data_IF_184006089781
#
_entry.id   IF_184006089781
#
_cell.length_a   1.000
_cell.length_b   1.000
_cell.length_c   1.000
_cell.angle_alpha   90.00
_cell.angle_beta   90.00
_cell.angle_gamma   90.00
#
_symmetry.space_group_name_H-M   'P 1'
#
loop_
_entity.id
_entity.type
_entity.pdbx_description
1 polymer ?
#
# COMPACT_ATOMS: atom_id res chain seq x y z
N UNK A 1 11.03 -29.71 -12.24
CA UNK A 1 11.16 -29.14 -11.27
C UNK A 1 10.36 -28.65 -10.88
N UNK A 2 10.27 -28.42 -9.59
CA UNK A 2 8.76 -27.95 -8.79
C UNK A 2 8.53 -26.52 -9.05
N UNK A 3 7.34 -26.00 -9.99
CA UNK A 3 7.12 -24.77 -9.68
C UNK A 3 7.00 -24.08 -9.21
N UNK A 4 6.59 -24.63 -7.90
CA UNK A 4 6.62 -23.88 -6.50
C UNK A 4 7.88 -23.37 -5.65
N UNK A 5 8.79 -24.87 -5.69
CA UNK A 5 9.95 -24.72 -5.35
C UNK A 5 10.55 -23.14 -6.16
N UNK A 6 11.00 -23.49 -6.95
CA UNK A 6 11.29 -21.90 -7.79
C UNK A 6 10.56 -20.35 -7.57
N UNK A 7 9.50 -20.74 -7.50
CA UNK A 7 8.49 -19.34 -7.23
C UNK A 7 8.74 -19.18 -5.56
N UNK A 8 9.01 -19.84 -4.70
CA UNK A 8 9.17 -19.87 -3.35
C UNK A 8 11.24 -19.29 -3.15
N UNK A 9 11.72 -19.73 -3.73
CA UNK A 9 13.14 -18.86 -4.29
C UNK A 9 13.03 -17.81 -4.47
N UNK A 10 12.40 -17.38 -5.74
CA UNK A 10 12.26 -16.05 -6.27
C UNK A 10 11.03 -14.75 -5.08
N UNK A 11 10.59 -15.60 -4.54
CA UNK A 11 9.75 -14.97 -3.84
C UNK A 11 10.79 -14.38 -2.48
N UNK A 12 11.80 -15.20 -1.56
CA UNK A 12 12.90 -15.24 -0.65
C UNK A 12 13.83 -14.74 -1.13
N UNK A 13 14.43 -14.26 -2.15
CA UNK A 13 14.99 -12.96 -2.81
C UNK A 13 14.64 -11.73 -3.63
N UNK A 14 13.39 -11.37 -3.60
CA UNK A 14 12.60 -10.32 -4.45
C UNK A 14 12.78 -8.66 -3.28
N UNK A 15 13.72 -8.31 -3.14
CA UNK A 15 14.23 -6.82 -2.78
C UNK A 15 13.00 -6.15 -3.98
N UNK A 16 12.27 -5.30 -3.01
CA UNK A 16 10.96 -4.57 -3.80
C UNK A 16 12.05 -2.92 -2.89
N UNK A 17 12.29 -2.69 -4.26
CA UNK A 17 12.24 -0.78 -3.63
C UNK A 17 11.38 -0.23 -3.54
N UNK A 18 11.65 0.93 -2.29
CA UNK A 18 10.53 1.60 -1.83
C UNK A 18 10.58 2.95 -1.61
N UNK A 19 9.62 3.89 -1.59
CA UNK A 19 10.09 5.41 -1.21
C UNK A 19 8.83 5.81 -0.88
N UNK A 20 8.96 5.87 0.36
CA UNK A 20 8.60 6.13 2.13
C UNK A 20 7.94 7.77 2.23
N UNK A 21 6.68 8.45 2.71
CA UNK A 21 6.49 9.34 2.91
C UNK A 21 5.49 9.93 4.03
N UNK A 22 5.92 10.57 4.74
CA UNK A 22 5.26 10.74 6.29
C UNK A 22 3.82 11.36 6.30
N UNK A 23 3.72 12.57 5.13
CA UNK A 23 2.78 12.78 4.60
C UNK A 23 2.48 12.94 3.14
N UNK A 24 0.79 12.48 2.81
CA UNK A 24 0.43 13.18 1.43
C UNK A 24 1.12 14.47 0.83
N UNK A 25 1.82 15.35 1.78
CA UNK A 25 2.43 16.81 1.28
C UNK A 25 3.53 16.67 0.79
N UNK A 26 4.44 15.91 1.70
CA UNK A 26 5.86 15.61 1.75
C UNK A 26 6.29 15.70 0.51
N UNK A 27 7.53 15.93 0.25
CA UNK A 27 7.82 16.87 -1.40
C UNK A 27 8.75 15.63 -1.45
N UNK A 28 9.51 15.28 -0.28
CA UNK A 28 11.30 14.53 -0.63
C UNK A 28 10.33 13.08 0.52
N UNK A 29 10.91 12.01 -0.57
CA UNK A 29 9.80 10.88 0.33
C UNK A 29 11.53 9.90 0.08
N UNK A 30 11.58 9.45 1.60
CA UNK A 30 12.54 8.42 1.62
C UNK A 30 12.63 6.99 0.79
N UNK A 31 14.05 6.89 0.54
CA UNK A 31 14.31 5.44 -0.43
C UNK A 31 14.58 4.58 0.39
N UNK A 32 13.85 3.24 0.32
CA UNK A 32 14.24 2.11 1.09
C UNK A 32 14.40 0.76 0.10
N UNK A 33 14.09 -0.24 0.95
CA UNK A 33 14.45 -1.36 0.17
C UNK A 33 14.32 -2.53 1.28
N UNK A 34 12.64 -3.46 0.90
CA UNK A 34 12.17 -4.21 1.56
C UNK A 34 12.13 -5.60 1.05
N UNK A 35 12.36 -6.22 1.96
CA UNK A 35 11.71 -7.79 1.43
C UNK A 35 10.17 -7.49 1.33
N UNK A 36 9.83 -9.08 0.55
CA UNK A 36 7.78 -9.15 0.55
C UNK A 36 7.82 -8.88 1.80
N UNK A 37 8.20 -10.39 2.39
CA UNK A 37 7.74 -10.15 3.95
C UNK A 37 7.83 -8.78 5.05
N UNK A 38 8.49 -8.37 5.06
CA UNK A 38 8.47 -6.89 5.45
C UNK A 38 8.03 -5.97 5.04
N UNK A 39 7.28 -6.26 3.76
CA UNK A 39 6.16 -5.33 3.08
C UNK A 39 5.09 -5.48 3.47
N UNK A 40 4.56 -6.99 3.10
CA UNK A 40 3.35 -7.73 3.84
C UNK A 40 3.21 -7.29 5.82
N UNK A 41 3.79 -7.54 6.42
CA UNK A 41 4.31 -7.08 8.20
C UNK A 41 3.80 -5.81 8.07
N UNK A 42 4.45 -4.99 7.16
CA UNK A 42 3.68 -3.28 7.39
C UNK A 42 2.56 -2.82 6.42
N UNK A 43 2.08 -3.45 5.73
CA UNK A 43 1.00 -3.42 5.05
C UNK A 43 -0.66 -3.99 5.43
N UNK A 44 -0.28 -4.62 6.56
CA UNK A 44 -1.23 -5.46 7.45
C UNK A 44 -1.41 -4.95 8.95
N UNK A 45 -0.66 -4.38 9.44
CA UNK A 45 -0.42 -3.25 10.36
C UNK A 45 -1.37 -2.14 9.92
N UNK A 46 -2.52 -2.37 10.72
CA UNK A 46 -3.30 -1.40 10.96
C UNK A 46 -3.55 -0.20 12.08
N UNK A 47 -3.19 1.52 11.50
CA UNK A 47 -3.26 2.71 12.11
C UNK A 47 -4.28 3.22 13.02
N UNK A 48 -4.35 2.57 14.72
CA UNK A 48 -5.44 3.51 15.34
C UNK A 48 -5.51 4.82 15.98
N UNK A 49 -5.91 6.15 15.51
CA UNK A 49 -6.22 6.95 15.72
C UNK A 49 -6.78 7.05 17.37
N UNK A 50 -6.63 7.96 17.94
CA UNK A 50 -7.15 8.16 19.26
C UNK A 50 -8.86 8.39 19.68
N UNK A 51 -9.05 9.13 18.27
CA UNK A 51 -10.54 9.84 18.57
C UNK A 51 -11.04 8.62 18.35
N UNK A 52 -12.59 8.62 18.90
CA UNK A 52 -14.19 7.86 18.55
C UNK A 52 -14.17 8.16 17.02
N UNK A 53 -14.95 7.04 16.53
CA UNK A 53 -15.91 7.35 15.44
C UNK A 53 -16.73 8.00 15.52
N UNK A 54 -17.32 8.60 16.63
CA UNK A 54 -18.50 9.57 16.67
C UNK A 54 -17.87 11.05 16.87
N UNK A 55 -16.45 10.88 17.53
CA UNK A 55 -16.17 12.06 17.27
C UNK A 55 -15.03 12.64 16.05
N UNK A 56 -14.71 11.94 15.23
CA UNK A 56 -14.04 11.95 13.86
C UNK A 56 -15.18 12.15 13.00
N UNK A 57 -16.30 11.47 13.05
CA UNK A 57 -17.70 12.70 12.20
C UNK A 57 -18.62 13.57 12.42
N UNK A 58 -17.52 14.14 13.58
CA UNK A 58 -18.29 15.47 13.60
C UNK A 58 -17.39 16.65 13.64
N UNK A 59 -15.97 16.19 13.15
CA UNK A 59 -14.97 17.15 12.54
C UNK A 59 -14.67 17.42 11.15
N UNK A 60 -14.34 18.41 10.61
CA UNK A 60 -14.18 18.83 9.16
C UNK A 60 -13.69 18.47 8.37
N UNK A 61 -14.20 18.36 7.59
CA UNK A 61 -13.50 17.22 5.77
C UNK A 61 -12.00 17.49 6.01
N UNK A 62 -11.01 18.50 6.37
CA UNK A 62 -10.02 19.04 6.44
C UNK A 62 -9.38 18.08 7.09
N UNK A 63 -9.84 18.11 8.95
CA UNK A 63 -9.39 17.70 9.66
C UNK A 63 -9.35 16.13 9.73
N UNK A 64 -10.42 15.38 9.26
CA UNK A 64 -10.77 14.44 8.58
C UNK A 64 -9.65 13.90 7.73
N UNK A 65 -9.23 14.44 6.58
CA UNK A 65 -7.94 14.39 6.02
C UNK A 65 -6.50 13.96 6.00
N UNK A 66 -6.85 14.78 7.63
CA UNK A 66 -5.33 15.39 8.24
C UNK A 66 -5.51 14.16 9.11
N UNK A 67 -6.33 13.17 9.49
CA UNK A 67 -6.32 12.10 10.57
C UNK A 67 -6.07 10.59 9.57
N UNK A 68 -6.36 10.58 8.30
CA UNK A 68 -6.26 10.06 7.67
C UNK A 68 -5.03 9.92 6.37
N UNK A 69 -4.26 10.90 7.25
CA UNK A 69 -2.68 11.11 6.76
C UNK A 69 -1.72 10.45 7.33
N UNK A 70 -1.95 9.34 7.51
CA UNK A 70 -0.84 8.37 8.22
C UNK A 70 0.53 8.03 7.44
N UNK A 71 0.62 8.77 6.72
CA UNK A 71 2.07 8.49 5.21
C UNK A 71 1.34 7.45 4.64
N UNK A 72 2.19 7.64 3.58
CA UNK A 72 2.32 6.77 2.33
C UNK A 72 3.19 5.68 2.26
N UNK A 73 3.29 5.03 0.81
CA UNK A 73 4.36 3.92 -0.03
C UNK A 73 4.03 4.28 -1.17
N UNK A 74 5.04 4.11 -1.97
CA UNK A 74 5.17 4.28 -3.45
C UNK A 74 6.44 3.33 -4.01
N UNK A 75 5.77 1.75 -4.03
CA UNK A 75 6.28 0.55 -4.52
C UNK A 75 7.71 0.92 -5.99
N UNK A 76 8.59 1.61 -5.76
CA UNK A 76 9.54 2.02 -6.60
C UNK A 76 10.81 3.23 -6.17
N UNK A 77 11.27 3.89 -7.00
CA UNK A 77 12.72 4.99 -6.69
C UNK A 77 12.29 6.20 -7.76
N UNK A 78 12.15 6.86 -6.87
CA UNK A 78 11.94 8.17 -7.26
C UNK A 78 13.40 8.99 -7.40
N UNK A 79 13.04 9.63 -8.75
CA UNK A 79 14.27 10.69 -9.08
C UNK A 79 14.25 11.69 -7.55
N UNK A 80 14.92 11.98 -7.39
CA UNK A 80 15.55 13.11 -5.88
C UNK A 80 14.36 13.04 -4.62
N UNK A 81 13.90 11.74 -5.03
CA UNK A 81 13.09 11.80 -3.93
C UNK A 81 10.90 12.48 -4.42
N UNK A 82 11.21 12.82 -5.02
CA UNK A 82 10.07 13.56 -5.21
C UNK A 82 8.53 12.45 -6.41
N UNK A 83 7.77 12.52 -5.44
CA UNK A 83 6.36 11.78 -5.89
C UNK A 83 5.47 12.89 -7.31
N UNK A 84 6.29 12.66 -8.48
CA UNK A 84 5.73 12.89 -9.71
C UNK A 84 5.73 11.75 -10.44
N UNK A 85 5.44 12.28 -11.96
CA UNK A 85 5.04 10.61 -12.81
C UNK A 85 6.57 10.93 -13.84
N UNK A 86 6.84 11.91 -14.08
CA UNK A 86 8.43 12.37 -14.58
C UNK A 86 9.44 11.95 -13.68
N UNK A 87 9.15 11.72 -12.92
CA UNK A 87 10.32 10.88 -11.06
C UNK A 87 10.38 9.79 -10.91
N UNK A 88 9.79 8.92 -11.84
CA UNK A 88 9.50 7.74 -11.39
C UNK A 88 10.70 7.71 -12.43
N UNK A 89 11.73 6.44 -11.39
CA UNK A 89 13.04 5.77 -12.58
C UNK A 89 12.29 4.17 -12.21
N UNK A 90 11.81 3.34 -11.39
CA UNK A 90 11.39 2.29 -11.52
C UNK A 90 10.14 2.02 -10.92
N UNK A 91 9.72 1.09 -10.89
CA UNK A 91 8.29 0.70 -10.32
C UNK A 91 8.41 -0.96 -9.85
N UNK A 92 8.37 -1.30 -8.81
CA UNK A 92 8.65 -2.95 -7.89
C UNK A 92 7.69 -3.39 -8.13
N UNK A 93 6.25 -2.72 -7.96
CA UNK A 93 4.64 -3.50 -8.29
C UNK A 93 3.87 -2.23 -8.59
N UNK A 94 2.68 -2.78 -8.19
CA UNK A 94 1.60 -2.00 -8.80
C UNK A 94 0.58 -2.03 -7.19
N UNK A 95 0.61 -0.99 -6.70
CA UNK A 95 -1.09 -0.82 -5.94
C UNK A 95 -2.08 -0.26 -6.14
N UNK A 96 -3.29 -1.09 -5.77
CA UNK A 96 -4.34 -0.71 -6.23
C UNK A 96 -5.87 -0.33 -5.65
N UNK A 97 -5.95 0.52 -5.36
CA UNK A 97 -7.17 1.33 -4.24
C UNK A 97 -8.34 0.03 -4.64
N UNK A 98 -8.55 -0.60 -3.82
CA UNK A 98 -10.33 -1.24 -3.97
C UNK A 98 -11.30 -1.32 -3.42
N UNK A 99 -12.02 -0.35 -3.71
CA UNK A 99 -13.11 0.09 -2.34
C UNK A 99 -14.00 -0.83 -2.66
N UNK A 100 -14.62 -1.18 -3.56
CA UNK A 100 -15.78 -2.13 -3.64
C UNK A 100 -15.10 -3.72 -4.72
N UNK A 101 -13.80 -4.48 -3.85
CA UNK A 101 -13.67 -6.18 -3.76
C UNK A 101 -14.97 -6.69 -3.51
N UNK A 102 -15.16 -7.59 -4.54
CA UNK A 102 -16.26 -8.75 -4.40
C UNK A 102 -15.22 -9.79 -4.00
N UNK A 103 -15.80 -11.48 -3.51
CA UNK A 103 -15.13 -12.20 -2.96
C UNK A 103 -14.52 -12.77 -3.90
N UNK A 104 -14.55 -12.69 -5.17
CA UNK A 104 -13.78 -13.83 -6.12
C UNK A 104 -12.70 -12.68 -7.21
N UNK A 105 -12.94 -10.96 -6.77
CA UNK A 105 -11.86 -10.04 -8.06
C UNK A 105 -10.52 -10.60 -7.73
N UNK A 106 -10.18 -11.30 -6.50
CA UNK A 106 -8.31 -11.93 -6.76
C UNK A 106 -8.48 -12.80 -7.99
N UNK A 107 -9.10 -13.66 -8.11
CA UNK A 107 -9.72 -14.99 -9.43
C UNK A 107 -9.08 -14.28 -10.78
N UNK A 108 -10.71 -13.29 -10.74
CA UNK A 108 -10.32 -12.13 -11.72
C UNK A 108 -9.23 -11.43 -12.39
N UNK A 109 -8.69 -11.07 -10.83
CA UNK A 109 -7.21 -10.27 -11.43
C UNK A 109 -6.40 -11.17 -11.80
N UNK A 110 -6.26 -12.35 -11.46
CA UNK A 110 -5.21 -13.15 -11.85
C UNK A 110 -5.11 -14.06 -13.19
N UNK A 111 -6.52 -14.23 -13.53
CA UNK A 111 -7.09 -14.44 -14.49
C UNK A 111 -6.86 -13.19 -16.11
N UNK A 112 -6.54 -11.75 -15.28
CA UNK A 112 -6.71 -10.95 -16.60
C UNK A 112 -5.03 -10.74 -16.51
N UNK A 113 -4.08 -10.36 -15.73
CA UNK A 113 -3.13 -10.13 -15.06
C UNK A 113 -1.88 -11.03 -15.49
N UNK A 114 -0.75 -11.22 -16.06
CA UNK A 114 0.01 -12.20 -15.58
C UNK A 114 1.50 -11.33 -14.74
N UNK A 115 1.23 -10.03 -14.25
CA UNK A 115 1.91 -9.33 -13.52
C UNK A 115 1.54 -9.86 -11.84
N UNK A 116 2.71 -10.09 -10.82
CA UNK A 116 2.49 -10.97 -9.41
C UNK A 116 3.89 -9.28 -9.08
N UNK A 117 3.47 -8.93 -8.15
CA UNK A 117 2.51 -8.75 -6.82
C UNK A 117 2.02 -7.45 -6.90
N UNK A 118 0.73 -7.71 -6.95
CA UNK A 118 -0.69 -7.28 -6.50
C UNK A 118 -0.78 -6.88 -5.32
N UNK A 119 -0.50 -6.24 -4.41
CA UNK A 119 -0.46 -5.65 -3.32
C UNK A 119 -2.22 -5.18 -3.46
N UNK A 120 -2.96 -5.63 -3.07
CA UNK A 120 -4.76 -5.52 -3.29
C UNK A 120 -4.15 -5.06 -1.42
N UNK A 121 -4.96 -4.14 -1.14
CA UNK A 121 -4.99 -3.80 0.01
C UNK A 121 -6.46 -4.59 0.45
N UNK A 122 -6.02 -5.58 1.46
CA UNK A 122 -6.89 -6.57 1.75
C UNK A 122 -7.51 -5.46 2.94
N UNK A 123 -7.87 -4.30 3.18
CA UNK A 123 -8.22 -3.67 4.51
C UNK A 123 -9.64 -4.22 4.83
N UNK A 124 -9.98 -5.71 5.40
CA UNK A 124 -10.89 -5.75 6.17
C UNK A 124 -11.28 -4.61 6.69
N UNK A 125 -11.68 -3.43 6.37
CA UNK A 125 -12.48 -2.64 6.93
C UNK A 125 -14.42 -3.10 7.03
N UNK A 126 -14.53 -3.43 8.55
CA UNK A 126 -15.61 -3.91 8.77
C UNK A 126 -16.40 -2.90 8.14
N UNK A 127 -17.64 -2.69 7.57
CA UNK A 127 -18.29 -1.46 7.17
C UNK A 127 -18.92 -0.31 8.12
N UNK A 128 -18.89 -0.69 9.47
CA UNK A 128 -18.70 0.02 10.93
C UNK A 128 -17.84 1.00 11.31
N UNK A 129 -16.27 0.85 10.39
CA UNK A 129 -15.25 1.43 11.09
C UNK A 129 -14.70 2.19 9.82
N UNK A 130 -15.46 3.64 9.38
CA UNK A 130 -14.70 4.56 7.91
C UNK A 130 -13.81 5.56 8.69
N UNK A 131 -13.06 5.19 9.97
CA UNK A 131 -12.45 5.62 10.85
C UNK A 131 -11.10 5.16 11.10
N UNK A 132 -10.40 4.17 10.61
CA UNK A 132 -9.49 3.20 10.97
C UNK A 132 -8.83 3.19 9.97
N UNK A 133 -7.46 3.94 9.76
CA UNK A 133 -6.23 4.17 8.52
C UNK A 133 -5.51 3.07 8.10
#
# INVERSE_FOLDING_TARGET
MPVNFIRKIKEERMELAISLGNKRTDKIWTQTSYSLEQFEARISTTIRTAETVAEYKKFAKSKQDNIKDVGGFVLGKLAKGRRKKDAVLSRSALTLDMDFATPGIIDEVELFFSFLPISIQRINIPKSIRGCV
#
